data_IF_309556793370
#
_entry.id   IF_309556793370
#
_cell.length_a   1.000
_cell.length_b   1.000
_cell.length_c   1.000
_cell.angle_alpha   90.00
_cell.angle_beta   90.00
_cell.angle_gamma   90.00
#
_symmetry.space_group_name_H-M   'P 1'
#
loop_
_entity.id
_entity.type
_entity.pdbx_description
1 polymer ?
#
# COMPACT_ATOMS: atom_id res chain seq x y z
N UNK A 1 -20.25 -31.46 -0.16
CA UNK A 1 -21.30 -32.11 -0.61
C UNK A 1 -20.74 -31.78 -2.11
N UNK A 2 -20.45 -32.52 -3.21
CA UNK A 2 -19.78 -31.79 -4.71
C UNK A 2 -19.01 -30.38 -4.35
N UNK A 3 -17.96 -30.61 -3.95
CA UNK A 3 -17.14 -29.88 -3.41
C UNK A 3 -17.55 -28.54 -2.48
N UNK A 4 -18.83 -28.02 -2.23
CA UNK A 4 -19.61 -27.09 -1.28
C UNK A 4 -19.21 -27.80 -0.06
N UNK A 5 -18.93 -26.54 1.23
CA UNK A 5 -19.04 -27.18 2.90
C UNK A 5 -20.08 -26.95 3.03
N UNK A 6 -20.18 -28.18 3.90
CA UNK A 6 -21.42 -28.41 4.41
C UNK A 6 -21.21 -28.24 6.21
N UNK A 7 -22.19 -28.16 6.92
CA UNK A 7 -22.13 -27.39 8.36
C UNK A 7 -22.85 -28.23 9.25
N UNK A 8 -22.65 -28.55 9.99
CA UNK A 8 -23.53 -29.35 11.34
C UNK A 8 -24.96 -27.77 11.87
N UNK A 9 -25.77 -28.37 11.86
CA UNK A 9 -26.86 -27.56 12.34
C UNK A 9 -27.09 -26.93 13.41
N UNK A 10 -26.88 -27.80 13.97
CA UNK A 10 -26.86 -27.77 15.50
C UNK A 10 -25.87 -26.46 16.21
N UNK A 11 -24.72 -26.93 15.59
CA UNK A 11 -23.43 -26.27 15.95
C UNK A 11 -23.67 -24.64 15.35
N UNK A 12 -24.00 -24.55 14.45
CA UNK A 12 -24.38 -22.89 13.78
C UNK A 12 -25.66 -22.39 14.68
N UNK A 13 -26.65 -23.47 14.93
CA UNK A 13 -27.59 -23.00 15.63
C UNK A 13 -27.47 -22.18 17.27
N UNK A 14 -26.36 -23.45 17.89
CA UNK A 14 -25.97 -23.01 19.08
C UNK A 14 -25.05 -21.22 18.98
N UNK A 15 -24.45 -21.28 17.96
CA UNK A 15 -23.38 -19.89 17.74
C UNK A 15 -24.22 -18.41 17.67
N UNK A 16 -25.20 -18.81 16.98
CA UNK A 16 -25.98 -17.81 16.27
C UNK A 16 -27.20 -17.91 17.77
N UNK A 17 -27.21 -18.58 18.40
CA UNK A 17 -28.42 -18.45 19.60
C UNK A 17 -29.51 -18.81 19.50
N UNK A 18 -29.88 -19.35 18.40
CA UNK A 18 -31.64 -20.54 17.95
C UNK A 18 -31.50 -21.41 19.16
N UNK A 19 -32.27 -21.70 19.25
CA UNK A 19 -32.34 -22.61 20.36
C UNK A 19 -32.93 -24.10 20.04
N UNK A 20 -33.92 -23.68 18.83
CA UNK A 20 -34.55 -25.35 18.58
C UNK A 20 -34.00 -25.36 16.81
N UNK A 21 -32.46 -26.02 16.44
CA UNK A 21 -32.14 -26.16 15.24
C UNK A 21 -33.08 -26.96 13.84
N UNK A 22 -33.91 -27.38 14.95
CA UNK A 22 -34.99 -28.79 13.56
C UNK A 22 -36.13 -27.54 13.14
N UNK A 23 -36.66 -26.74 14.00
CA UNK A 23 -37.61 -25.40 13.59
C UNK A 23 -36.71 -24.88 12.22
N UNK A 24 -35.45 -24.07 12.44
CA UNK A 24 -34.69 -23.43 11.95
C UNK A 24 -34.02 -24.00 10.64
N UNK A 25 -33.74 -25.31 10.59
CA UNK A 25 -33.64 -26.02 9.51
C UNK A 25 -34.98 -26.38 8.05
N UNK A 26 -36.14 -26.48 9.36
CA UNK A 26 -37.41 -26.90 8.70
C UNK A 26 -38.16 -25.36 7.34
N UNK A 27 -37.83 -24.00 7.94
CA UNK A 27 -38.19 -23.29 7.28
C UNK A 27 -36.58 -22.97 5.97
N UNK A 28 -35.46 -23.73 5.33
CA UNK A 28 -34.67 -23.79 4.68
C UNK A 28 -35.23 -24.66 3.69
N UNK A 29 -34.79 -24.38 2.00
CA UNK A 29 -35.46 -25.19 0.77
C UNK A 29 -34.64 -25.98 1.08
N UNK A 30 -35.11 -26.78 0.20
CA UNK A 30 -34.52 -28.44 0.28
C UNK A 30 -32.90 -28.56 -0.73
N UNK A 31 -32.42 -27.70 -0.87
CA UNK A 31 -31.18 -27.94 -1.10
C UNK A 31 -30.07 -26.96 0.19
N UNK A 32 -30.78 -26.30 0.31
CA UNK A 32 -29.99 -25.60 1.97
C UNK A 32 -29.84 -26.63 3.06
N UNK A 33 -30.56 -27.85 2.95
CA UNK A 33 -30.55 -28.83 4.18
C UNK A 33 -30.22 -29.98 3.64
N UNK A 34 -30.02 -30.81 4.91
CA UNK A 34 -29.68 -32.06 4.49
C UNK A 34 -29.05 -32.99 5.64
N UNK A 35 -28.98 -34.44 5.68
CA UNK A 35 -28.58 -35.50 6.59
C UNK A 35 -27.11 -36.33 6.18
N UNK A 36 -26.51 -35.92 7.18
CA UNK A 36 -25.01 -36.54 7.01
C UNK A 36 -25.08 -37.76 8.42
N UNK A 37 -24.02 -38.79 8.38
CA UNK A 37 -23.63 -39.82 9.21
C UNK A 37 -22.51 -38.69 9.72
N UNK A 38 -22.48 -38.85 11.05
CA UNK A 38 -21.32 -38.55 12.30
C UNK A 38 -21.20 -39.33 12.89
N UNK A 39 -19.92 -39.90 13.03
CA UNK A 39 -19.62 -40.48 14.33
C UNK A 39 -19.63 -39.93 15.50
N UNK A 40 -20.22 -40.29 16.99
CA UNK A 40 -20.24 -39.89 17.75
C UNK A 40 -19.88 -40.81 19.06
N UNK A 41 -19.74 -40.03 20.50
CA UNK A 41 -19.32 -40.97 21.19
C UNK A 41 -20.48 -42.13 21.53
N UNK A 42 -21.42 -41.83 21.41
CA UNK A 42 -22.90 -42.69 21.27
C UNK A 42 -22.47 -43.62 19.57
N UNK A 43 -21.94 -44.07 18.61
CA UNK A 43 -21.67 -44.43 17.43
C UNK A 43 -22.15 -43.70 16.11
N UNK A 44 -22.31 -44.08 15.57
CA UNK A 44 -22.87 -43.65 14.06
C UNK A 44 -24.12 -42.67 14.51
N UNK A 45 -24.30 -41.31 14.09
CA UNK A 45 -25.63 -40.92 14.13
C UNK A 45 -25.78 -39.83 12.99
N UNK A 46 -27.45 -40.26 12.70
CA UNK A 46 -27.58 -39.06 11.59
C UNK A 46 -27.92 -37.14 12.09
N UNK A 47 -27.11 -36.55 11.76
CA UNK A 47 -27.36 -35.01 12.08
C UNK A 47 -27.47 -34.45 10.82
N UNK A 48 -28.53 -32.99 11.11
CA UNK A 48 -28.96 -32.53 10.34
C UNK A 48 -27.46 -31.51 9.75
N UNK A 49 -27.15 -31.65 8.67
CA UNK A 49 -26.37 -30.38 7.99
C UNK A 49 -27.29 -29.47 7.13
N UNK A 50 -26.31 -28.26 6.90
CA UNK A 50 -27.01 -27.23 6.10
C UNK A 50 -25.48 -26.72 5.06
N UNK A 51 -26.25 -26.32 4.11
CA UNK A 51 -25.25 -25.80 2.88
C UNK A 51 -24.34 -24.42 3.34
N UNK A 52 -23.79 -23.99 3.04
CA UNK A 52 -23.11 -22.16 3.19
C UNK A 52 -24.49 -21.38 2.47
N UNK A 53 -25.00 -21.78 1.72
CA UNK A 53 -26.50 -20.87 1.38
C UNK A 53 -27.18 -21.03 2.21
N UNK A 54 -27.60 -21.97 2.75
CA UNK A 54 -28.79 -22.29 4.20
C UNK A 54 -27.89 -21.49 5.46
N UNK A 55 -26.72 -21.40 5.53
CA UNK A 55 -25.91 -20.92 6.73
C UNK A 55 -26.35 -19.55 6.74
N UNK A 56 -26.21 -18.85 5.31
CA UNK A 56 -26.25 -17.07 4.74
C UNK A 56 -27.85 -17.17 5.27
N UNK A 57 -28.67 -18.09 4.57
CA UNK A 57 -30.31 -17.87 5.59
C UNK A 57 -30.27 -17.97 6.49
N UNK A 58 -29.94 -18.30 7.38
CA UNK A 58 -30.25 -19.07 8.31
C UNK A 58 -29.56 -17.47 9.45
N UNK A 59 -28.37 -16.80 9.25
CA UNK A 59 -27.73 -15.72 9.82
C UNK A 59 -28.69 -14.63 9.12
N UNK A 60 -29.29 -14.12 7.95
CA UNK A 60 -30.34 -12.93 7.50
C UNK A 60 -31.08 -13.11 8.17
N UNK A 61 -32.07 -14.20 8.13
CA UNK A 61 -33.64 -14.25 8.71
C UNK A 61 -33.47 -14.24 10.16
N UNK A 62 -32.23 -14.18 10.90
CA UNK A 62 -32.52 -14.27 12.40
C UNK A 62 -33.12 -13.00 12.99
N UNK A 63 -34.11 -12.74 13.32
CA UNK A 63 -34.70 -11.54 14.63
C UNK A 63 -33.23 -11.04 14.92
N UNK A 64 -32.25 -10.88 15.20
CA UNK A 64 -30.68 -10.89 15.93
C UNK A 64 -30.21 -10.09 14.71
N UNK A 65 -30.78 -10.18 13.51
CA UNK A 65 -29.84 -9.60 12.36
C UNK A 65 -30.05 -8.03 12.13
N UNK A 66 -30.85 -7.83 12.93
CA UNK A 66 -31.50 -5.88 12.93
C UNK A 66 -30.83 -5.84 14.21
N UNK A 67 -30.37 -6.18 15.06
CA UNK A 67 -30.33 -5.92 16.73
C UNK A 67 -28.85 -4.88 16.57
N UNK A 68 -28.09 -4.02 17.13
CA UNK A 68 -26.76 -4.10 16.86
C UNK A 68 -26.17 -4.76 18.10
N UNK A 69 -25.25 -5.19 17.99
CA UNK A 69 -23.95 -6.04 18.99
C UNK A 69 -24.30 -6.93 18.65
N UNK A 70 -24.86 -7.41 18.00
CA UNK A 70 -25.46 -9.17 17.65
C UNK A 70 -24.24 -10.05 16.96
N UNK A 71 -24.01 -11.21 16.66
CA UNK A 71 -22.89 -11.49 15.51
C UNK A 71 -23.75 -11.61 14.38
N UNK A 72 -24.71 -12.06 14.19
CA UNK A 72 -26.04 -11.78 12.97
C UNK A 72 -25.92 -10.37 12.51
N UNK A 73 -25.79 -9.23 13.36
CA UNK A 73 -25.81 -7.77 12.95
C UNK A 73 -24.90 -7.16 12.17
N UNK A 74 -23.81 -7.70 12.97
CA UNK A 74 -22.39 -7.46 11.83
C UNK A 74 -22.07 -7.65 10.87
N UNK A 75 -22.61 -9.66 10.82
CA UNK A 75 -22.49 -10.23 9.61
C UNK A 75 -23.48 -9.89 8.31
N UNK A 76 -24.52 -9.40 8.56
CA UNK A 76 -25.44 -8.81 7.59
C UNK A 76 -25.11 -7.35 7.24
N UNK A 77 -24.57 -6.45 8.25
CA UNK A 77 -23.81 -5.55 7.88
C UNK A 77 -22.48 -5.35 7.31
N UNK A 78 -21.62 -5.99 7.65
CA UNK A 78 -20.43 -6.31 6.77
C UNK A 78 -20.91 -6.70 5.29
N UNK A 79 -21.51 -7.99 5.50
CA UNK A 79 -22.10 -8.19 4.22
C UNK A 79 -22.44 -7.18 3.05
N UNK A 80 -23.64 -6.25 3.69
CA UNK A 80 -24.21 -5.07 2.85
C UNK A 80 -23.54 -3.84 3.05
N UNK A 81 -22.92 -3.57 3.52
CA UNK A 81 -21.75 -2.65 3.39
C UNK A 81 -20.43 -2.34 2.73
N UNK A 82 -20.32 -3.44 2.75
CA UNK A 82 -18.40 -4.21 2.66
C UNK A 82 -18.31 -4.68 1.43
N UNK A 83 -18.64 -5.94 1.51
CA UNK A 83 -18.48 -7.14 0.62
C UNK A 83 -19.70 -6.86 -0.60
N UNK A 84 -20.88 -6.80 -0.63
CA UNK A 84 -21.88 -6.65 -1.91
C UNK A 84 -21.12 -5.43 -2.71
N UNK A 85 -21.00 -4.49 -2.10
CA UNK A 85 -20.55 -2.79 -2.64
C UNK A 85 -19.09 -2.99 -3.39
N UNK A 86 -17.90 -3.74 -2.35
CA UNK A 86 -16.80 -4.36 -2.95
C UNK A 86 -16.88 -4.77 -4.36
N UNK A 87 -17.45 -6.17 -4.19
CA UNK A 87 -18.15 -7.20 -5.51
C UNK A 87 -18.60 -6.05 -6.76
N UNK A 88 -19.61 -5.63 -6.48
CA UNK A 88 -20.14 -4.34 -7.68
C UNK A 88 -19.08 -3.74 -8.35
N UNK A 89 -18.37 -2.99 -7.31
CA UNK A 89 -17.70 -1.85 -7.85
C UNK A 89 -16.19 -2.77 -8.72
N UNK A 90 -15.76 -3.47 -8.27
CA UNK A 90 -14.03 -4.15 -8.35
C UNK A 90 -14.38 -5.67 -8.87
N UNK A 91 -15.58 -6.37 -9.41
CA UNK A 91 -15.87 -7.61 -9.69
C UNK A 91 -15.41 -8.40 -8.54
N UNK A 92 -14.61 -8.45 -7.85
CA UNK A 92 -14.71 -9.48 -6.51
C UNK A 92 -14.19 -8.84 -5.34
N UNK A 93 -14.22 -9.48 -4.26
CA UNK A 93 -13.86 -9.57 -2.78
C UNK A 93 -13.07 -10.09 -2.49
N UNK A 94 -11.66 -9.45 -1.93
CA UNK A 94 -10.57 -10.44 -1.56
C UNK A 94 -9.78 -10.60 -2.67
N UNK A 95 -8.09 -10.71 -2.47
CA UNK A 95 -7.75 -10.13 -3.34
C UNK A 95 -7.55 -8.71 -4.42
N UNK A 96 -6.22 -7.94 -4.89
CA UNK A 96 -6.52 -6.36 -5.30
C UNK A 96 -6.35 -7.54 -6.97
N UNK A 97 -8.14 -6.74 -7.10
CA UNK A 97 -8.64 -6.76 -8.69
C UNK A 97 -7.36 -6.48 -9.71
N UNK A 98 -7.30 -6.83 -11.29
CA UNK A 98 -6.10 -6.59 -11.85
C UNK A 98 -6.33 -4.68 -11.89
N UNK A 99 -7.26 -3.76 -11.94
CA UNK A 99 -7.13 -2.23 -11.88
C UNK A 99 -6.42 -1.82 -10.83
N UNK A 100 -6.70 -2.70 -9.41
CA UNK A 100 -6.03 -2.20 -8.04
C UNK A 100 -4.48 -2.80 -8.30
N UNK A 101 -3.90 -3.66 -8.60
CA UNK A 101 -1.95 -4.09 -9.26
C UNK A 101 -2.11 -3.14 -10.12
N UNK A 102 -2.42 -2.73 -11.45
CA UNK A 102 -2.28 -1.49 -11.97
C UNK A 102 -1.82 -0.06 -11.60
N UNK A 103 -2.95 0.48 -10.61
CA UNK A 103 -3.07 1.30 -9.95
C UNK A 103 -1.62 1.42 -8.81
N UNK A 104 -1.63 0.38 -8.63
CA UNK A 104 -0.42 0.40 -7.19
C UNK A 104 0.62 0.02 -8.04
N UNK A 105 0.96 -0.35 -8.86
CA UNK A 105 1.64 -0.22 -9.72
C UNK A 105 2.41 0.93 -10.40
N UNK A 106 1.21 1.88 -10.56
CA UNK A 106 1.63 3.33 -11.01
C UNK A 106 2.15 4.28 -9.54
N UNK A 107 1.32 3.75 -8.55
CA UNK A 107 1.91 4.41 -7.59
C UNK A 107 3.09 4.05 -7.12
N UNK A 108 3.57 2.98 -6.90
CA UNK A 108 4.86 2.73 -6.90
C UNK A 108 6.06 3.16 -7.74
N UNK A 109 5.69 3.57 -8.93
CA UNK A 109 6.67 3.69 -10.24
C UNK A 109 6.55 5.32 -9.69
N UNK A 110 5.72 6.13 -9.23
CA UNK A 110 5.70 7.07 -9.27
C UNK A 110 6.73 7.73 -8.13
N UNK A 111 6.46 7.35 -6.83
CA UNK A 111 7.69 6.83 -5.39
C UNK A 111 9.11 6.65 -6.25
N UNK A 112 9.20 5.53 -6.71
CA UNK A 112 10.14 5.52 -7.39
C UNK A 112 11.35 6.43 -8.06
N UNK A 113 10.46 7.22 -9.24
CA UNK A 113 10.70 8.00 -9.67
C UNK A 113 11.07 9.67 -9.01
N UNK A 114 9.85 9.83 -8.07
CA UNK A 114 10.20 10.43 -6.72
C UNK A 114 11.62 10.89 -5.97
N UNK A 115 12.02 9.51 -5.41
CA UNK A 115 13.31 8.69 -5.01
C UNK A 115 14.25 8.88 -5.93
N UNK A 116 14.62 8.67 -7.00
CA UNK A 116 15.46 9.10 -7.98
C UNK A 116 16.02 10.27 -8.10
N UNK A 117 15.11 11.23 -8.44
CA UNK A 117 15.12 12.59 -8.15
C UNK A 117 15.60 13.63 -7.11
N UNK A 118 15.30 12.57 -5.49
CA UNK A 118 15.96 13.38 -4.36
C UNK A 118 17.64 12.59 -4.48
N UNK A 119 17.54 11.28 -4.63
CA UNK A 119 18.87 10.88 -4.79
C UNK A 119 19.67 11.65 -5.44
N UNK A 120 19.51 12.00 -6.72
CA UNK A 120 20.42 13.02 -7.67
C UNK A 120 20.73 14.21 -7.24
N UNK A 121 19.56 14.99 -6.66
CA UNK A 121 19.33 16.41 -6.26
C UNK A 121 20.63 16.27 -4.60
N UNK A 122 20.97 15.35 -4.23
CA UNK A 122 21.82 14.62 -2.86
C UNK A 122 23.00 14.91 -3.77
N UNK A 123 23.18 14.01 -4.34
CA UNK A 123 24.35 13.66 -5.42
C UNK A 123 25.37 15.06 -5.75
N UNK A 124 24.17 15.65 -6.54
CA UNK A 124 24.58 17.24 -7.24
C UNK A 124 24.89 18.14 -6.19
N UNK A 125 24.37 18.03 -4.75
CA UNK A 125 24.76 18.91 -4.02
C UNK A 125 25.93 18.86 -3.30
N UNK A 126 26.58 17.17 -3.30
CA UNK A 126 27.78 17.15 -2.33
C UNK A 126 28.72 17.27 -3.55
N UNK A 127 28.61 16.98 -4.72
CA UNK A 127 29.29 17.89 -6.14
C UNK A 127 29.64 19.02 -5.83
N UNK A 128 28.64 19.91 -5.41
CA UNK A 128 28.73 21.11 -5.42
C UNK A 128 29.57 21.69 -4.46
N UNK A 129 29.43 21.17 -2.93
CA UNK A 129 29.82 20.92 -1.85
C UNK A 129 31.68 20.87 -2.15
N UNK A 130 32.15 19.78 -2.35
CA UNK A 130 33.32 19.62 -2.92
C UNK A 130 34.27 20.52 -3.81
N UNK A 131 33.52 20.76 -4.87
CA UNK A 131 34.10 21.95 -5.64
C UNK A 131 34.06 23.03 -4.74
N UNK A 132 33.39 23.91 -3.81
CA UNK A 132 33.62 25.05 -3.37
C UNK A 132 34.85 24.30 -2.30
N UNK A 133 34.64 23.47 -1.65
CA UNK A 133 36.01 23.31 -0.49
C UNK A 133 37.32 23.25 -1.20
N UNK A 134 37.16 22.72 -2.84
CA UNK A 134 38.71 22.70 -2.74
C UNK A 134 38.71 24.55 -3.49
N UNK A 135 37.70 25.03 -4.17
CA UNK A 135 38.02 26.25 -4.44
C UNK A 135 38.70 26.91 -2.88
N UNK A 136 38.26 27.13 -2.04
CA UNK A 136 38.55 27.78 -0.61
C UNK A 136 39.48 27.58 -0.15
N UNK A 137 40.25 26.18 -0.58
CA UNK A 137 41.41 25.70 0.16
C UNK A 137 42.51 26.18 -1.30
N UNK A 138 42.29 26.28 -1.97
CA UNK A 138 43.24 26.83 -2.99
C UNK A 138 43.37 28.12 -3.12
N UNK A 139 41.92 29.04 -2.61
CA UNK A 139 42.23 30.54 -2.32
C UNK A 139 43.26 30.90 -0.75
N UNK A 140 43.26 29.36 -0.03
CA UNK A 140 43.60 30.13 0.83
C UNK A 140 45.17 30.00 1.18
N UNK A 141 45.65 28.77 0.21
CA UNK A 141 46.57 28.39 0.27
C UNK A 141 47.46 29.19 -0.50
N UNK A 142 46.99 29.82 -1.65
CA UNK A 142 47.33 31.16 -2.61
C UNK A 142 47.85 32.43 -1.97
N UNK A 143 46.77 32.93 -0.95
CA UNK A 143 46.46 33.87 -0.22
C UNK A 143 48.54 33.79 1.00
N UNK A 144 48.65 32.47 1.04
CA UNK A 144 49.80 32.44 2.13
C UNK A 144 51.07 31.77 1.29
N UNK A 145 51.19 31.63 -0.05
CA UNK A 145 52.34 31.85 -1.03
C UNK A 145 52.35 33.10 -1.09
N UNK A 146 53.40 33.97 -1.11
CA UNK A 146 53.77 35.25 -1.80
C UNK A 146 53.50 35.48 -3.34
N UNK A 147 52.52 35.09 -3.44
CA UNK A 147 52.19 34.82 -5.41
C UNK A 147 51.51 36.83 -5.01
N UNK A 148 51.45 37.15 -6.39
CA UNK A 148 50.86 38.77 -6.52
C UNK A 148 49.67 38.25 -7.29
N UNK A 149 48.79 39.62 -6.60
CA UNK A 149 47.38 39.23 -7.06
C UNK A 149 46.87 39.13 -8.59
N UNK A 150 48.02 39.22 -9.23
CA UNK A 150 47.48 38.95 -10.77
C UNK A 150 47.90 37.66 -11.19
N UNK A 151 48.91 37.05 -10.41
CA UNK A 151 49.36 35.67 -10.77
C UNK A 151 48.34 34.42 -10.16
N UNK A 152 47.58 35.02 -9.12
CA UNK A 152 46.25 34.31 -8.72
C UNK A 152 44.96 34.53 -9.11
N UNK A 153 44.99 35.99 -9.87
CA UNK A 153 43.49 36.17 -10.85
C UNK A 153 43.70 34.93 -11.83
N UNK A 154 45.04 34.85 -12.41
CA UNK A 154 45.18 34.23 -13.50
C UNK A 154 44.66 32.95 -13.34
N UNK A 155 45.44 32.07 -12.38
CA UNK A 155 45.60 30.90 -11.49
C UNK A 155 43.98 30.59 -11.29
N UNK A 156 43.01 31.39 -10.95
CA UNK A 156 41.86 30.74 -10.38
C UNK A 156 40.93 31.30 -11.31
N UNK A 157 40.80 32.30 -12.08
CA UNK A 157 39.78 32.18 -13.03
C UNK A 157 39.59 31.16 -14.41
N UNK A 158 41.21 30.44 -14.44
CA UNK A 158 41.11 29.74 -15.30
C UNK A 158 40.34 28.25 -14.96
N UNK A 159 40.43 28.25 -13.72
CA UNK A 159 39.75 26.89 -13.21
C UNK A 159 38.68 26.50 -13.48
N UNK A 160 38.43 25.16 -14.09
CA UNK A 160 36.88 24.94 -14.74
C UNK A 160 35.74 25.31 -13.93
N UNK A 161 36.44 24.51 -12.10
CA UNK A 161 35.23 24.56 -11.56
C UNK A 161 34.56 26.26 -10.63
N UNK A 162 35.67 26.93 -10.65
CA UNK A 162 35.40 28.53 -10.72
C UNK A 162 34.62 29.07 -11.78
N UNK A 163 34.98 28.66 -12.70
CA UNK A 163 34.29 29.37 -14.02
C UNK A 163 32.89 29.01 -13.99
N UNK A 164 32.54 27.89 -13.45
CA UNK A 164 31.15 26.68 -13.21
C UNK A 164 30.53 27.24 -12.31
N UNK A 165 31.26 27.75 -11.08
CA UNK A 165 30.31 28.34 -10.13
C UNK A 165 30.02 29.65 -10.41
N UNK A 166 31.11 30.42 -11.53
CA UNK A 166 30.47 31.96 -11.83
C UNK A 166 29.31 31.91 -12.73
N UNK A 167 29.77 30.86 -13.71
CA UNK A 167 28.28 30.58 -14.75
C UNK A 167 27.09 30.26 -13.67
N UNK A 168 27.36 29.43 -12.56
CA UNK A 168 25.77 28.89 -11.99
C UNK A 168 25.52 30.22 -10.98
N UNK A 169 26.24 31.27 -10.39
CA UNK A 169 25.54 32.16 -9.61
C UNK A 169 25.70 33.59 -10.19
N UNK A 170 26.19 33.84 -11.62
CA UNK A 170 26.08 35.09 -12.35
C UNK A 170 24.90 34.77 -13.55
N UNK A 171 24.74 33.49 -13.73
CA UNK A 171 23.82 33.12 -15.02
C UNK A 171 24.80 33.45 -16.31
N UNK A 172 25.49 33.93 -16.99
CA UNK A 172 26.62 34.43 -17.99
C UNK A 172 27.20 33.35 -18.46
N UNK A 173 27.23 33.05 -19.60
CA UNK A 173 27.59 31.84 -20.12
C UNK A 173 29.11 32.11 -20.95
N UNK A 174 29.59 33.51 -21.15
CA UNK A 174 30.45 34.03 -21.77
C UNK A 174 31.60 33.73 -20.68
N UNK A 175 32.99 33.56 -21.06
CA UNK A 175 34.71 33.75 -20.27
C UNK A 175 34.37 35.14 -19.77
N UNK A 176 34.65 35.31 -18.34
CA UNK A 176 34.95 36.83 -17.45
C UNK A 176 36.50 37.24 -18.32
N UNK A 177 36.34 37.66 -19.50
CA UNK A 177 38.12 38.14 -19.70
C UNK A 177 37.97 39.86 -19.83
N UNK A 178 36.65 39.76 -19.12
CA UNK A 178 36.48 41.45 -18.50
C UNK A 178 37.06 42.10 -17.18
N UNK A 179 37.10 41.43 -16.76
CA UNK A 179 37.39 41.67 -14.49
C UNK A 179 38.70 42.09 -14.33
N UNK A 180 40.30 41.59 -15.23
CA UNK A 180 41.18 41.76 -15.43
C UNK A 180 41.89 42.72 -16.24
N UNK A 181 41.24 44.03 -15.77
CA UNK A 181 42.31 45.46 -16.62
C UNK A 181 42.27 46.24 -15.28
N UNK A 182 43.51 46.78 -14.66
CA UNK A 182 43.65 47.38 -13.43
C UNK A 182 43.00 48.31 -12.92
#
# INVERSE_FOLDING_TARGET
QDGQPWFVAADICRCIGISNSRDATAALDDDEKGVALTDTLGGPQEVSIVSESGLYALILRSRKAVTPGTVQHRFRKWITSEVIPAIRKTGGYGAPSEGSVERDMRRMSDFIRTQKKLIQAQEDLVEFTRSKLAFDTIRSLVQTTALSDSEIAAAVGSHPGYVAYVRSTTGQTEPVEAALQP
#
